data_IF_390897399905
#
_entry.id   IF_390897399905
#
_cell.length_a   1.000
_cell.length_b   1.000
_cell.length_c   1.000
_cell.angle_alpha   90.00
_cell.angle_beta   90.00
_cell.angle_gamma   90.00
#
_symmetry.space_group_name_H-M   'P 1'
#
loop_
_entity.id
_entity.type
_entity.pdbx_description
1 polymer ?
#
# COMPACT_ATOMS: atom_id res chain seq x y z
N UNK A 1 -3.13 -11.33 25.41
CA UNK A 1 -4.78 -11.18 25.29
C UNK A 1 -5.12 -9.37 26.05
N UNK A 2 -4.92 -9.27 26.75
CA UNK A 2 -5.17 -8.29 27.89
C UNK A 2 -4.22 -6.93 26.82
N UNK A 3 -3.30 -6.86 26.60
CA UNK A 3 -2.62 -6.05 26.24
C UNK A 3 -3.42 -4.93 24.63
N UNK A 4 -4.23 -6.26 24.12
CA UNK A 4 -4.23 -5.91 22.67
C UNK A 4 -5.94 -4.96 23.53
N UNK A 5 -6.27 -5.62 24.50
CA UNK A 5 -7.56 -4.92 24.72
C UNK A 5 -7.46 -3.89 25.31
N UNK A 6 -6.22 -3.04 25.78
CA UNK A 6 -6.05 -1.91 26.32
C UNK A 6 -5.27 -1.04 25.40
N UNK A 7 -4.54 -1.71 24.22
CA UNK A 7 -4.81 -0.82 22.90
C UNK A 7 -6.37 -0.34 22.41
N UNK A 8 -6.88 -1.23 22.38
CA UNK A 8 -8.04 -1.22 21.43
C UNK A 8 -9.02 0.15 22.30
N UNK A 9 -9.00 -0.10 23.81
CA UNK A 9 -9.90 1.03 24.62
C UNK A 9 -8.87 2.38 24.37
N UNK A 10 -7.47 2.35 24.19
CA UNK A 10 -6.84 3.90 23.94
C UNK A 10 -7.39 4.18 22.74
N UNK A 11 -7.51 3.66 21.78
CA UNK A 11 -8.08 3.81 20.02
C UNK A 11 -9.32 4.63 20.07
N UNK A 12 -10.22 3.91 21.21
CA UNK A 12 -11.20 4.44 21.20
C UNK A 12 -11.66 5.53 22.29
N UNK A 13 -10.71 5.44 23.11
CA UNK A 13 -10.42 6.96 23.69
C UNK A 13 -9.72 8.00 23.08
N UNK A 14 -9.07 8.13 21.91
CA UNK A 14 -8.37 8.81 21.52
C UNK A 14 -8.74 9.18 19.97
N UNK A 15 -10.10 10.03 19.75
CA UNK A 15 -10.42 9.58 18.51
C UNK A 15 -9.66 10.64 17.40
N UNK A 16 -8.64 11.23 18.01
CA UNK A 16 -7.49 11.93 16.55
C UNK A 16 -7.24 10.58 16.04
N UNK A 17 -5.71 9.61 16.80
CA UNK A 17 -5.58 9.01 16.28
C UNK A 17 -6.40 7.93 15.30
N UNK A 18 -7.69 7.62 16.32
CA UNK A 18 -8.13 6.68 15.13
C UNK A 18 -8.54 7.14 13.86
N UNK A 19 -8.61 8.18 13.85
CA UNK A 19 -9.28 9.13 12.89
C UNK A 19 -8.02 8.84 11.68
N UNK A 20 -6.73 9.55 12.02
CA UNK A 20 -5.46 9.27 11.21
C UNK A 20 -5.54 8.26 10.44
N UNK A 21 -5.69 6.92 11.42
CA UNK A 21 -5.66 5.45 10.89
C UNK A 21 -6.48 4.86 9.90
N UNK A 22 -7.64 4.95 10.77
CA UNK A 22 -8.61 5.23 9.13
C UNK A 22 -8.66 5.91 7.74
N UNK A 23 -8.50 7.21 7.71
CA UNK A 23 -8.11 7.89 6.75
C UNK A 23 -6.74 7.61 5.97
N UNK A 24 -5.68 6.76 6.80
CA UNK A 24 -4.45 6.30 5.69
C UNK A 24 -5.03 5.00 5.30
N UNK A 25 -5.96 4.20 5.43
CA UNK A 25 -6.35 2.98 5.46
C UNK A 25 -7.33 3.44 3.65
N UNK A 26 -8.40 4.55 3.72
CA UNK A 26 -8.84 5.21 3.32
C UNK A 26 -8.60 5.36 1.35
N UNK A 27 -7.24 6.36 2.09
CA UNK A 27 -6.86 7.68 1.21
C UNK A 27 -5.56 7.93 1.81
N UNK A 28 -4.73 8.24 0.05
CA UNK A 28 -3.51 8.72 0.21
C UNK A 28 -2.49 7.88 -0.37
N UNK A 29 -1.15 7.70 -0.12
CA UNK A 29 -0.03 7.26 -0.87
C UNK A 29 -0.04 6.11 -0.73
N UNK A 30 -0.42 4.73 0.61
CA UNK A 30 -0.44 3.54 0.59
C UNK A 30 -1.46 3.11 0.22
N UNK A 31 -2.85 3.90 -0.27
CA UNK A 31 -4.06 3.23 -0.85
C UNK A 31 -3.51 3.29 -2.51
N UNK A 32 -2.87 4.52 -2.95
CA UNK A 32 -2.67 4.71 -4.30
C UNK A 32 -1.52 3.98 -4.93
N UNK A 33 -0.74 3.17 -4.26
CA UNK A 33 0.68 2.67 -4.71
C UNK A 33 0.05 1.31 -4.40
N UNK A 34 -1.00 0.36 -3.81
CA UNK A 34 -1.45 -0.91 -3.56
C UNK A 34 -1.07 -1.18 -1.96
N UNK A 35 -0.11 -0.86 -1.73
CA UNK A 35 0.38 -1.38 -0.47
C UNK A 35 -0.60 -2.64 0.74
N UNK A 36 -1.98 -1.66 0.53
CA UNK A 36 -2.85 -2.94 1.43
C UNK A 36 -3.12 -4.50 0.67
N UNK A 37 -3.19 -4.05 -0.44
CA UNK A 37 -3.29 -5.30 -1.87
C UNK A 37 -2.29 -6.52 -1.25
N UNK A 38 -1.08 -5.43 -1.15
CA UNK A 38 0.29 -6.73 -1.24
C UNK A 38 0.37 -6.95 0.00
N UNK A 39 0.14 -6.40 1.14
CA UNK A 39 -0.12 -6.53 2.29
C UNK A 39 -0.75 -8.21 2.82
N UNK A 40 -2.06 -7.94 1.56
CA UNK A 40 -2.83 -8.88 1.94
C UNK A 40 -2.71 -10.38 1.11
N UNK A 41 -2.15 -9.81 -0.29
CA UNK A 41 -1.68 -10.96 -0.94
C UNK A 41 -0.46 -11.67 -0.92
N UNK A 42 0.12 -11.02 0.35
CA UNK A 42 1.90 -11.38 0.47
C UNK A 42 2.65 -11.37 -0.36
N UNK A 43 1.92 -10.83 -1.69
CA UNK A 43 3.09 -10.38 -2.99
C UNK A 43 2.50 -8.59 -3.48
N UNK A 44 4.33 -8.49 -4.21
CA UNK A 44 4.01 -6.59 -4.67
C UNK A 44 3.23 -6.92 -5.85
N UNK A 45 2.55 -5.66 -5.58
CA UNK A 45 1.21 -5.70 -6.49
C UNK A 45 0.77 -4.30 -6.45
N UNK A 46 0.09 -3.58 -7.73
CA UNK A 46 -0.19 -1.67 -7.62
C UNK A 46 -1.94 -1.99 -7.08
N UNK A 47 -1.95 -0.81 -6.99
CA UNK A 47 -3.78 -1.10 -6.66
C UNK A 47 -4.90 -1.63 -7.57
N UNK A 48 -4.04 -2.16 -8.60
CA UNK A 48 -5.27 -2.65 -9.34
C UNK A 48 -5.13 -4.35 -9.16
N UNK A 49 -4.64 -4.73 -7.83
CA UNK A 49 -4.40 -5.89 -7.94
C UNK A 49 -3.39 -6.77 -9.23
N UNK A 50 -2.32 -5.80 -10.18
CA UNK A 50 -1.44 -6.24 -10.44
C UNK A 50 0.27 -6.42 -10.14
N UNK A 51 0.37 -7.96 -10.65
CA UNK A 51 2.06 -7.95 -10.13
C UNK A 51 2.96 -6.77 -10.33
N UNK A 52 3.46 -6.37 -9.59
CA UNK A 52 4.64 -4.96 -9.81
C UNK A 52 5.95 -5.68 -9.25
N UNK A 53 7.62 -5.29 -10.11
CA UNK A 53 8.72 -5.74 -9.68
C UNK A 53 8.84 -5.86 -8.29
N UNK A 54 9.76 -6.34 -7.86
CA UNK A 54 10.11 -6.33 -5.64
C UNK A 54 10.84 -5.52 -6.16
N UNK A 55 11.31 -4.79 -6.58
CA UNK A 55 11.96 -3.14 -6.44
C UNK A 55 11.07 -2.36 -5.38
N UNK A 56 11.79 -1.63 -4.72
CA UNK A 56 11.40 0.08 -3.92
C UNK A 56 10.91 0.72 -4.66
N UNK A 57 9.34 1.06 -3.90
CA UNK A 57 8.48 1.73 -4.24
C UNK A 57 9.19 3.28 -4.95
N UNK A 58 9.67 3.96 -4.70
CA UNK A 58 10.98 5.15 -4.91
C UNK A 58 11.50 4.29 -6.66
N UNK A 59 12.12 3.70 -6.53
CA UNK A 59 12.95 3.13 -7.66
C UNK A 59 11.60 3.05 -8.88
N UNK A 60 10.41 2.16 -8.42
CA UNK A 60 9.38 2.36 -9.25
C UNK A 60 8.81 3.43 -10.13
N UNK A 61 8.20 4.41 -9.11
CA UNK A 61 7.99 5.25 -10.03
C UNK A 61 8.89 6.13 -9.80
N UNK A 62 10.33 6.46 -10.29
CA UNK A 62 11.15 6.33 -11.37
C UNK A 62 10.96 6.19 -12.25
N UNK A 63 11.25 4.85 -12.55
CA UNK A 63 11.42 4.29 -13.46
C UNK A 63 10.04 3.78 -14.85
N UNK A 64 9.07 3.82 -13.75
CA UNK A 64 7.38 3.99 -14.84
C UNK A 64 7.24 4.47 -16.19
N UNK A 65 7.75 6.17 -15.44
CA UNK A 65 7.70 7.37 -16.67
C UNK A 65 8.58 6.86 -17.85
N UNK A 66 9.81 6.05 -17.57
CA UNK A 66 10.74 6.20 -18.21
C UNK A 66 10.56 4.82 -19.47
N UNK A 67 9.57 3.25 -18.33
CA UNK A 67 9.32 2.41 -19.48
C UNK A 67 8.25 2.39 -20.18
N UNK A 68 7.40 3.59 -19.71
CA UNK A 68 5.72 3.88 -20.78
C UNK A 68 6.58 4.53 -22.26
N UNK A 69 7.98 4.95 -22.64
CA UNK A 69 8.19 5.51 -23.36
C UNK A 69 8.97 4.52 -24.43
N UNK A 70 9.21 3.08 -23.93
CA UNK A 70 10.27 2.11 -24.20
C UNK A 70 9.50 1.13 -24.63
N UNK A 71 8.29 0.94 -23.40
CA UNK A 71 8.47 -0.95 -23.83
C UNK A 71 6.26 -0.77 -24.29
N UNK A 72 6.51 -1.78 -25.44
CA UNK A 72 5.09 -2.13 -26.37
C UNK A 72 5.07 -3.41 -25.18
N UNK A 73 4.62 -3.69 -24.04
CA UNK A 73 3.68 -4.79 -23.63
C UNK A 73 4.37 -5.95 -23.79
N UNK A 74 5.57 -6.07 -23.18
CA UNK A 74 5.87 -7.62 -23.17
C UNK A 74 6.11 -8.36 -21.50
N UNK A 75 4.92 -8.81 -21.34
CA UNK A 75 4.49 -9.04 -20.15
C UNK A 75 5.98 -10.60 -19.70
N UNK A 76 6.16 -10.61 -18.46
CA UNK A 76 6.70 -11.00 -17.78
C UNK A 76 5.68 -12.49 -17.77
N UNK A 77 6.52 -13.35 -18.24
CA UNK A 77 5.81 -14.70 -17.41
C UNK A 77 6.51 -15.35 -16.55
#
# INVERSE_FOLDING_TARGET
>A
MIEKIQILLSLLFRPRNLRTLLSLRHRGYLVDIGWFQSAEKKMPVNKNGQPIPWYSYPFLSFIEDRLKKNISQEGCK
#
